data_IF_050950083234
#
_entry.id   IF_050950083234
#
_cell.length_a   1.000
_cell.length_b   1.000
_cell.length_c   1.000
_cell.angle_alpha   90.00
_cell.angle_beta   90.00
_cell.angle_gamma   90.00
#
_symmetry.space_group_name_H-M   'P 1'
#
loop_
_entity.id
_entity.type
_entity.pdbx_description
1 polymer ?
#
# COMPACT_ATOMS: atom_id res chain seq x y z
N UNK A 1 -25.52 -22.11 -2.45
CA UNK A 1 -23.87 -21.33 -2.66
C UNK A 1 -24.56 -20.02 -2.73
N UNK A 2 -24.20 -18.97 -1.97
CA UNK A 2 -24.74 -17.75 -2.62
C UNK A 2 -23.65 -17.55 -3.72
N UNK A 3 -24.77 -16.94 -4.75
CA UNK A 3 -24.13 -15.88 -5.28
C UNK A 3 -23.61 -14.32 -5.52
N UNK A 4 -22.08 -14.50 -6.05
CA UNK A 4 -21.98 -12.88 -6.06
C UNK A 4 -22.92 -12.50 -7.03
N UNK A 5 -23.69 -11.43 -6.33
CA UNK A 5 -24.43 -10.07 -7.21
C UNK A 5 -23.67 -9.67 -8.20
N UNK A 6 -23.74 -8.93 -9.53
CA UNK A 6 -22.95 -8.58 -10.69
C UNK A 6 -22.55 -6.92 -10.13
N UNK A 7 -23.66 -6.56 -9.48
CA UNK A 7 -22.77 -4.87 -8.12
C UNK A 7 -22.03 -5.43 -6.89
N UNK A 8 -21.91 -6.57 -6.65
CA UNK A 8 -21.04 -6.48 -5.52
C UNK A 8 -19.23 -6.12 -6.17
N UNK A 9 -19.07 -5.26 -5.05
CA UNK A 9 -17.61 -4.61 -5.06
C UNK A 9 -16.51 -5.20 -5.21
N UNK A 10 -15.37 -5.17 -5.22
CA UNK A 10 -13.81 -5.96 -4.97
C UNK A 10 -13.46 -4.74 -4.20
N UNK A 11 -12.95 -4.95 -2.59
CA UNK A 11 -12.27 -3.32 -2.46
C UNK A 11 -10.86 -4.07 -1.96
N UNK A 12 -10.42 -3.47 -2.05
CA UNK A 12 -8.59 -3.87 -1.63
C UNK A 12 -8.37 -2.30 -1.53
N UNK A 13 -7.18 -2.77 -0.22
CA UNK A 13 -6.67 -1.59 0.58
C UNK A 13 -4.75 -2.03 0.70
N UNK A 14 -4.11 -1.00 0.83
CA UNK A 14 -2.83 -0.88 0.70
C UNK A 14 -1.94 -0.18 1.55
N UNK A 15 -0.77 -0.17 1.92
CA UNK A 15 -0.30 0.57 2.97
C UNK A 15 1.09 0.89 2.19
N UNK A 16 1.43 2.64 2.23
CA UNK A 16 2.51 2.85 1.49
C UNK A 16 2.97 3.43 3.07
N UNK A 17 4.14 2.34 3.76
CA UNK A 17 4.74 2.78 4.70
C UNK A 17 5.76 3.81 4.30
N UNK A 18 6.12 5.10 5.18
CA UNK A 18 6.85 5.97 4.96
C UNK A 18 7.72 6.58 6.34
N UNK A 19 8.96 5.80 6.27
CA UNK A 19 9.36 6.95 7.69
C UNK A 19 10.31 7.53 7.62
N UNK A 20 9.94 8.37 8.95
CA UNK A 20 10.11 9.96 8.85
C UNK A 20 11.86 9.94 8.74
N UNK A 21 12.87 9.20 9.37
CA UNK A 21 14.36 9.67 9.97
C UNK A 21 14.56 9.48 8.60
N UNK A 22 14.34 8.56 7.62
CA UNK A 22 15.38 8.37 6.14
C UNK A 22 14.63 8.66 4.74
N UNK A 23 13.08 9.16 5.53
CA UNK A 23 12.06 9.64 3.96
C UNK A 23 12.38 8.36 2.61
N UNK A 24 12.45 7.44 2.97
CA UNK A 24 12.06 6.39 2.25
C UNK A 24 11.24 5.69 3.03
N UNK A 25 10.20 4.78 1.48
CA UNK A 25 9.02 3.90 1.63
C UNK A 25 9.52 2.34 1.21
N UNK A 26 8.68 1.88 1.90
CA UNK A 26 8.70 0.25 2.08
C UNK A 26 8.03 -0.08 1.11
N UNK A 27 8.72 -0.90 -0.16
CA UNK A 27 8.01 -1.94 -1.11
C UNK A 27 8.48 -3.40 -1.06
N UNK A 28 7.39 -4.12 -1.38
CA UNK A 28 7.81 -5.59 -0.94
C UNK A 28 7.58 -6.68 -2.90
N UNK A 29 8.50 -7.11 -2.92
CA UNK A 29 8.40 -7.75 -4.25
C UNK A 29 7.72 -9.06 -4.17
N UNK A 30 6.39 -9.10 -4.99
CA UNK A 30 5.78 -10.29 -4.87
C UNK A 30 6.44 -11.95 -5.56
N UNK A 31 6.43 -12.86 -5.09
CA UNK A 31 7.01 -14.24 -5.12
C UNK A 31 6.58 -14.96 -6.13
N UNK A 32 5.09 -15.06 -6.22
CA UNK A 32 4.30 -15.73 -6.81
C UNK A 32 2.80 -15.16 -7.40
N UNK A 33 2.05 -16.49 -8.45
CA UNK A 33 0.78 -15.56 -9.05
C UNK A 33 0.98 -14.68 -10.28
N UNK A 34 -0.10 -14.00 -10.28
CA UNK A 34 -0.11 -12.43 -11.60
C UNK A 34 0.59 -11.26 -10.45
N UNK A 35 1.33 -11.13 -11.39
CA UNK A 35 2.35 -9.77 -11.17
C UNK A 35 3.29 -10.34 -10.64
N UNK A 36 4.25 -11.56 -10.34
CA UNK A 36 4.94 -11.97 -9.88
C UNK A 36 6.86 -11.33 -10.30
N UNK A 37 7.27 -10.99 -9.10
CA UNK A 37 8.55 -9.98 -9.54
C UNK A 37 8.75 -8.72 -9.41
N UNK A 38 6.98 -8.48 -9.58
CA UNK A 38 6.87 -6.62 -9.36
C UNK A 38 6.97 -6.32 -7.94
N UNK A 39 7.41 -4.65 -7.76
CA UNK A 39 6.96 -4.21 -6.57
C UNK A 39 6.03 -3.35 -6.26
N UNK A 40 5.44 -3.55 -5.22
CA UNK A 40 4.42 -2.77 -4.81
C UNK A 40 4.21 -2.85 -2.93
N UNK A 41 2.45 -1.96 -2.61
CA UNK A 41 2.44 -1.57 -1.39
C UNK A 41 2.10 -3.20 -0.76
N UNK A 42 2.25 -2.64 0.51
CA UNK A 42 1.60 -4.13 1.74
C UNK A 42 -0.12 -3.62 1.16
N UNK A 43 -0.30 -5.05 1.41
CA UNK A 43 -2.06 -5.08 1.41
C UNK A 43 -2.96 -6.20 0.53
N UNK A 44 -4.07 -6.49 0.31
CA UNK A 44 -4.74 -6.98 -0.08
C UNK A 44 -6.47 -6.72 -0.31
N UNK A 45 -7.18 -7.73 -0.70
CA UNK A 45 -8.76 -7.61 -0.44
C UNK A 45 -9.24 -7.90 0.76
N UNK A 46 -10.07 -7.03 0.64
CA UNK A 46 -10.90 -6.89 2.02
C UNK A 46 -12.02 -8.20 2.07
N UNK A 47 -12.09 -8.52 3.23
CA UNK A 47 -13.33 -9.77 3.75
C UNK A 47 -14.92 -8.26 3.82
N UNK A 48 -15.76 -9.21 3.30
CA UNK A 48 -17.09 -9.19 3.43
C UNK A 48 -17.66 -8.03 4.02
N UNK A 49 -17.20 -8.10 5.53
CA UNK A 49 -17.32 -7.07 6.60
C UNK A 49 -16.65 -6.81 7.18
N UNK A 50 -15.12 -6.02 6.52
CA UNK A 50 -14.36 -5.37 6.91
C UNK A 50 -14.67 -3.74 5.79
N UNK A 51 -13.92 -2.64 6.69
CA UNK A 51 -13.84 -1.41 6.05
C UNK A 51 -12.78 -1.63 5.92
N UNK A 52 -12.30 -0.68 4.64
CA UNK A 52 -11.12 -0.81 3.86
C UNK A 52 -9.63 -0.65 5.22
N UNK A 53 -10.23 -0.03 5.99
CA UNK A 53 -9.14 0.13 6.97
C UNK A 53 -8.73 -0.68 7.85
N UNK A 54 -9.70 -1.56 8.38
CA UNK A 54 -9.66 -2.85 9.01
C UNK A 54 -8.82 -4.16 8.13
N UNK A 55 -9.47 -3.77 7.05
CA UNK A 55 -9.02 -4.96 5.55
C UNK A 55 -7.38 -4.91 5.94
N UNK A 56 -7.07 -3.24 5.70
CA UNK A 56 -5.33 -3.21 5.36
C UNK A 56 -4.85 -3.93 6.57
N UNK A 57 -5.54 -3.16 7.77
CA UNK A 57 -4.66 -4.05 9.17
C UNK A 57 -4.53 -5.24 9.53
N UNK A 58 -5.90 -6.10 8.60
CA UNK A 58 -5.41 -7.61 8.81
C UNK A 58 -4.10 -8.29 7.79
N UNK A 59 -4.31 -7.30 6.32
CA UNK A 59 -3.54 -7.90 5.57
C UNK A 59 -1.68 -7.41 5.88
N UNK A 60 -2.03 -5.91 6.31
CA UNK A 60 -0.34 -5.89 7.19
C UNK A 60 0.24 -6.89 8.50
N UNK A 61 -0.49 -7.36 8.88
CA UNK A 61 -0.08 -8.45 9.80
C UNK A 61 0.30 -9.80 9.11
N UNK A 62 -0.66 -9.80 8.16
CA UNK A 62 -0.20 -11.61 7.59
C UNK A 62 0.87 -10.97 7.07
N UNK A 63 0.96 -10.50 6.24
CA UNK A 63 1.85 -10.04 4.92
C UNK A 63 3.55 -9.60 5.56
N UNK A 64 3.29 -8.93 6.62
CA UNK A 64 4.88 -8.36 7.36
C UNK A 64 4.73 -8.65 8.76
N UNK A 65 4.51 -8.99 9.46
CA UNK A 65 4.09 -9.04 11.16
C UNK A 65 3.36 -7.90 11.72
N UNK A 66 4.45 -8.26 12.90
CA UNK A 66 3.97 -6.76 14.14
C UNK A 66 5.21 -5.15 13.15
N UNK A 67 4.27 -4.08 13.33
CA UNK A 67 4.98 -3.56 12.98
C UNK A 67 5.48 -2.30 13.67
N UNK A 68 5.94 -1.21 13.92
CA UNK A 68 5.97 -0.37 14.71
C UNK A 68 4.75 0.60 14.95
N UNK A 69 4.92 1.32 16.01
CA UNK A 69 3.56 2.69 15.89
C UNK A 69 3.63 3.19 14.96
N UNK A 70 2.63 3.19 14.09
CA UNK A 70 1.72 4.22 13.36
C UNK A 70 1.94 5.68 13.45
N UNK A 71 2.59 6.73 13.45
CA UNK A 71 2.50 7.91 13.84
C UNK A 71 1.13 8.36 13.36
N UNK A 72 1.05 8.31 11.93
CA UNK A 72 0.00 9.36 11.27
C UNK A 72 -0.53 8.71 10.33
N UNK A 73 -2.04 8.33 9.80
CA UNK A 73 -2.75 7.29 8.80
C UNK A 73 -2.93 8.62 7.73
N UNK A 74 -2.86 8.28 6.50
CA UNK A 74 -3.06 8.83 5.90
C UNK A 74 -3.80 8.87 4.44
N UNK A 75 -4.83 9.10 4.53
CA UNK A 75 -5.61 8.81 2.84
C UNK A 75 -5.01 9.06 1.66
N UNK A 76 -4.51 8.40 1.11
CA UNK A 76 -3.63 9.15 -0.32
C UNK A 76 -4.55 8.84 -1.32
N UNK A 77 -5.19 7.86 -2.24
CA UNK A 77 -5.71 7.70 -2.75
C UNK A 77 -7.03 6.41 -2.87
N UNK A 78 -8.09 6.92 -3.62
CA UNK A 78 -9.02 5.54 -3.63
C UNK A 78 -8.88 5.55 -5.47
N UNK A 79 -8.66 4.43 -5.64
CA UNK A 79 -8.82 4.44 -7.15
C UNK A 79 -10.09 3.67 -7.26
N UNK A 80 -11.28 4.11 -8.60
CA UNK A 80 -12.53 3.21 -8.98
C UNK A 80 -12.32 2.73 -10.28
N UNK A 81 -12.65 1.40 -10.61
CA UNK A 81 -12.47 1.15 -12.06
C UNK A 81 -13.83 1.97 -12.65
N UNK A 82 -13.47 1.93 -14.21
CA UNK A 82 -14.79 2.49 -14.90
C UNK A 82 -16.21 1.98 -14.68
N UNK A 83 -16.59 -0.07 -14.13
CA UNK A 83 -17.82 -0.59 -14.00
C UNK A 83 -17.70 -0.09 -12.35
N UNK A 84 -17.35 0.54 -11.76
CA UNK A 84 -17.17 0.98 -10.34
C UNK A 84 -17.41 -0.46 -9.45
N UNK A 85 -16.74 -1.35 -9.93
CA UNK A 85 -16.75 -2.91 -9.10
C UNK A 85 -15.77 -3.06 -8.13
N UNK A 86 -14.50 -1.93 -8.84
CA UNK A 86 -13.26 -2.36 -8.14
C UNK A 86 -13.03 -1.27 -7.74
N UNK A 87 -12.80 -1.23 -6.05
CA UNK A 87 -12.45 0.03 -5.43
C UNK A 87 -10.77 -0.59 -4.83
N UNK A 88 -9.47 0.76 -5.02
CA UNK A 88 -8.73 0.32 -4.27
C UNK A 88 -8.47 1.58 -3.43
N UNK A 89 -8.23 1.64 -1.78
CA UNK A 89 -7.79 2.39 -1.30
C UNK A 89 -6.39 2.56 -0.73
N UNK A 90 -5.80 3.42 -1.07
CA UNK A 90 -4.38 3.38 -0.54
C UNK A 90 -4.14 4.27 0.40
N UNK A 91 -3.48 4.17 1.45
CA UNK A 91 -3.37 4.84 2.83
C UNK A 91 -1.23 4.66 3.03
N UNK A 92 -1.47 6.27 3.32
CA UNK A 92 0.45 6.51 3.70
C UNK A 92 0.74 6.58 5.04
N UNK A 93 1.03 5.93 5.01
CA UNK A 93 1.22 5.12 6.82
C UNK A 93 2.61 5.41 7.36
N UNK A 94 2.73 6.67 8.20
CA UNK A 94 3.87 7.23 8.73
C UNK A 94 4.76 6.21 10.14
N UNK A 95 5.61 5.95 9.89
CA UNK A 95 6.53 5.70 11.01
C UNK A 95 7.72 6.59 11.46
N UNK A 96 8.28 6.33 12.43
CA UNK A 96 9.70 7.32 13.07
C UNK A 96 10.82 6.68 11.83
N UNK A 97 11.39 5.26 11.59
CA UNK A 97 12.02 4.64 11.32
C UNK A 97 11.97 4.25 10.66
N UNK A 98 12.55 3.15 9.93
CA UNK A 98 13.04 2.11 9.26
C UNK A 98 12.53 0.71 10.08
N UNK A 99 11.56 -0.40 9.52
CA UNK A 99 11.48 -1.46 10.37
C UNK A 99 11.62 -2.68 9.49
N UNK A 100 12.45 -4.22 9.91
CA UNK A 100 12.57 -4.92 9.45
C UNK A 100 11.46 -6.47 9.41
N UNK A 101 10.93 -5.90 7.79
CA UNK A 101 9.54 -6.96 7.97
C UNK A 101 9.75 -8.32 7.77
N UNK A 102 8.55 -9.17 8.44
CA UNK A 102 8.83 -10.62 8.82
C UNK A 102 7.92 -11.23 7.42
N UNK A 103 8.34 -11.29 6.68
CA UNK A 103 7.53 -11.35 5.29
C UNK A 103 6.66 -12.80 5.38
N UNK A 104 5.63 -13.16 4.70
CA UNK A 104 4.84 -13.93 4.67
C UNK A 104 5.10 -14.72 3.43
N UNK A 105 4.88 -15.73 2.71
CA UNK A 105 5.10 -16.65 1.67
C UNK A 105 5.15 -15.80 0.08
N UNK A 106 4.06 -14.82 0.07
CA UNK A 106 3.65 -13.83 -0.78
C UNK A 106 4.58 -13.02 -1.48
N UNK A 107 5.75 -12.72 -0.35
CA UNK A 107 6.71 -12.07 -0.91
C UNK A 107 8.01 -12.55 -1.12
N UNK A 108 9.15 -12.37 -1.68
CA UNK A 108 10.30 -12.66 -1.41
C UNK A 108 11.85 -11.72 -1.27
N UNK A 109 10.96 -10.46 -1.38
CA UNK A 109 12.16 -9.18 -1.13
C UNK A 109 11.18 -8.09 -0.39
N UNK A 110 11.90 -7.53 0.16
CA UNK A 110 11.47 -6.08 0.53
C UNK A 110 12.68 -4.79 0.34
N UNK A 111 12.43 -3.58 0.31
CA UNK A 111 13.10 -2.64 0.60
C UNK A 111 12.65 -1.02 0.56
N UNK A 112 13.55 -0.50 1.30
CA UNK A 112 13.19 0.72 1.89
C UNK A 112 13.85 1.61 0.27
N UNK A 113 13.10 2.55 -0.05
CA UNK A 113 13.57 2.92 -1.12
C UNK A 113 12.78 4.78 -1.13
N UNK A 114 13.72 5.70 -2.25
CA UNK A 114 12.90 7.20 -2.51
C UNK A 114 11.84 6.33 -4.11
N UNK A 115 11.17 7.42 -4.20
CA UNK A 115 10.54 7.19 -5.62
C UNK A 115 11.77 7.03 -6.60
N UNK A 116 12.01 7.73 -6.51
CA UNK A 116 13.20 8.34 -7.93
C UNK A 116 14.11 6.81 -7.83
N UNK A 117 14.51 5.91 -6.95
CA UNK A 117 15.25 4.75 -6.58
C UNK A 117 14.48 3.56 -6.69
N UNK A 118 13.14 3.67 -6.64
CA UNK A 118 12.42 2.59 -6.55
C UNK A 118 12.31 1.18 -7.52
N UNK A 119 12.96 -0.04 -6.84
CA UNK A 119 13.00 -1.08 -7.20
C UNK A 119 12.10 -1.33 -8.30
N UNK A 120 12.84 -2.21 -9.32
CA UNK A 120 11.84 -2.27 -10.51
C UNK A 120 11.90 -3.81 -11.07
N UNK A 121 10.65 -4.28 -11.54
CA UNK A 121 9.62 -3.21 -12.18
C UNK A 121 8.51 -3.22 -10.90
N UNK A 122 7.74 -1.99 -11.09
CA UNK A 122 6.68 -1.92 -10.06
C UNK A 122 5.56 -2.59 -10.24
N UNK A 123 4.80 -2.91 -9.59
CA UNK A 123 3.28 -2.76 -9.77
C UNK A 123 2.64 -1.92 -10.58
N UNK A 124 1.76 -2.08 -11.34
CA UNK A 124 0.93 -1.07 -12.33
C UNK A 124 0.37 -0.14 -11.33
N UNK A 125 -0.04 -0.58 -10.47
CA UNK A 125 -1.30 0.44 -10.38
C UNK A 125 -0.29 1.15 -9.17
N UNK A 126 0.82 1.24 -8.64
CA UNK A 126 1.86 1.63 -7.57
C UNK A 126 2.28 2.70 -8.80
N UNK A 127 2.97 1.92 -10.26
CA UNK A 127 3.52 2.89 -10.85
C UNK A 127 2.69 3.60 -11.72
N UNK A 128 1.63 3.90 -11.60
CA UNK A 128 0.40 4.94 -12.33
C UNK A 128 0.12 5.95 -10.87
N UNK A 129 0.05 5.40 -9.74
CA UNK A 129 0.22 6.30 -8.70
C UNK A 129 1.37 7.42 -8.46
N UNK A 130 2.23 7.12 -8.82
CA UNK A 130 3.75 7.26 -8.62
C UNK A 130 4.03 8.27 -10.05
N UNK A 131 2.76 8.32 -10.91
CA UNK A 131 3.41 8.59 -12.24
C UNK A 131 2.15 9.55 -12.35
N UNK A 132 1.43 9.96 -11.47
CA UNK A 132 0.25 10.91 -11.37
C UNK A 132 0.53 12.38 -10.98
N UNK A 133 0.24 13.05 -11.41
CA UNK A 133 0.79 14.86 -10.61
C UNK A 133 -0.01 14.84 -9.55
N UNK A 134 -1.27 14.69 -9.76
CA UNK A 134 -2.31 15.20 -8.25
C UNK A 134 -1.82 14.33 -6.87
N UNK A 135 -1.36 12.81 -7.21
CA UNK A 135 -0.82 11.65 -6.19
C UNK A 135 0.50 12.99 -5.80
N UNK A 136 1.50 13.19 -6.33
CA UNK A 136 2.71 13.27 -6.68
C UNK A 136 2.63 14.87 -5.60
N UNK A 137 1.70 15.80 -5.98
CA UNK A 137 1.54 16.76 -5.16
C UNK A 137 0.88 16.93 -4.10
N UNK A 138 0.23 15.33 -3.33
CA UNK A 138 -0.43 15.48 -2.34
C UNK A 138 0.92 14.70 -1.16
N UNK A 139 1.86 14.15 -1.95
CA UNK A 139 2.57 13.60 -1.24
C UNK A 139 3.99 14.79 -1.25
N UNK A 140 3.76 15.23 -1.73
CA UNK A 140 5.46 16.59 -1.87
C UNK A 140 4.64 17.57 -0.74
N UNK A 141 3.50 17.92 -0.59
CA UNK A 141 2.56 18.46 0.56
C UNK A 141 2.60 18.00 2.19
N UNK A 142 2.78 16.75 1.77
CA UNK A 142 2.72 15.68 3.32
C UNK A 142 3.75 15.84 3.72
N UNK A 143 5.02 15.39 2.49
CA UNK A 143 6.47 15.97 3.20
C UNK A 143 7.16 16.98 3.58
N UNK A 144 6.41 17.98 3.04
CA UNK A 144 6.54 19.52 3.52
C UNK A 144 6.17 19.62 5.32
N UNK A 145 4.85 19.24 5.67
CA UNK A 145 4.78 19.07 6.93
C UNK A 145 4.91 17.77 7.77
N UNK A 146 5.80 17.16 7.56
CA UNK A 146 5.99 15.54 7.74
C UNK A 146 6.52 15.51 9.27
N UNK A 147 7.39 17.07 9.33
CA UNK A 147 8.15 17.22 10.32
C UNK A 147 7.35 17.56 11.66
N UNK A 148 6.12 18.28 11.70
CA UNK A 148 5.27 18.96 12.19
C UNK A 148 4.21 17.90 12.94
N UNK A 149 4.28 16.56 12.42
CA UNK A 149 3.54 15.47 12.69
C UNK A 149 3.52 14.99 14.08
#
# INVERSE_FOLDING_TARGET
>A
METRALTDKIVCSGALFYAKSTRRFLLLQKAHGKHTGTWGLVGGTNLQNENPWQGLQREVQEEIGAVPEIIKTIPLETFVSNDTVFNFHTYLCVVQDEFMPVLSDEHCAWAWSTIEYAPKPLHQGLRNSFSNKTIRTKLQTVFEIIDFI
#
